data_IF_879425969535
#
_entry.id   IF_879425969535
#
_cell.length_a   1.000
_cell.length_b   1.000
_cell.length_c   1.000
_cell.angle_alpha   90.00
_cell.angle_beta   90.00
_cell.angle_gamma   90.00
#
_symmetry.space_group_name_H-M   'P 1'
#
loop_
_entity.id
_entity.type
_entity.pdbx_description
1 polymer ?
#
# COMPACT_ATOMS: atom_id res chain seq x y z
N UNK A 1 13.28 31.10 35.23
CA UNK A 1 13.30 32.66 35.90
C UNK A 1 11.73 32.93 36.10
N UNK A 2 11.50 32.84 37.09
CA UNK A 2 10.00 33.37 37.66
C UNK A 2 10.25 34.76 38.11
N UNK A 3 10.11 35.56 37.31
CA UNK A 3 9.78 37.09 36.75
C UNK A 3 8.85 37.23 37.72
N UNK A 4 8.63 38.00 38.90
CA UNK A 4 7.52 38.20 39.17
C UNK A 4 7.59 40.27 39.47
N UNK A 5 6.58 40.61 38.52
CA UNK A 5 6.39 41.79 38.79
C UNK A 5 5.36 42.56 39.95
N UNK A 6 6.13 43.15 41.00
CA UNK A 6 4.81 43.83 42.12
C UNK A 6 4.62 45.01 41.26
N UNK A 7 3.73 45.46 41.91
CA UNK A 7 2.37 46.67 41.78
C UNK A 7 3.42 48.07 41.50
N UNK A 8 4.70 48.34 41.88
CA UNK A 8 4.84 49.39 41.31
C UNK A 8 6.42 49.24 40.42
N UNK A 9 6.18 48.64 39.19
CA UNK A 9 7.55 48.29 38.50
C UNK A 9 8.64 47.56 38.77
N UNK A 10 9.47 47.61 40.01
CA UNK A 10 10.30 47.51 40.24
C UNK A 10 10.37 45.73 40.10
N UNK A 11 11.75 45.19 39.72
CA UNK A 11 11.74 43.95 39.18
C UNK A 11 12.45 43.18 40.34
N UNK A 12 11.75 41.85 40.81
CA UNK A 12 12.37 41.33 42.14
C UNK A 12 13.22 40.01 41.71
N UNK A 13 14.67 40.33 42.43
CA UNK A 13 15.53 39.62 41.96
C UNK A 13 15.91 38.74 43.19
N UNK A 14 17.07 37.39 43.03
CA UNK A 14 17.22 37.05 44.74
C UNK A 14 18.63 37.23 44.28
N UNK A 15 19.18 37.76 45.51
CA UNK A 15 21.19 38.01 45.71
C UNK A 15 21.71 36.94 45.11
N UNK A 16 21.23 35.52 45.27
CA UNK A 16 22.13 35.00 44.15
C UNK A 16 21.67 34.99 42.28
N UNK A 17 20.22 35.16 42.42
CA UNK A 17 20.05 35.50 40.84
C UNK A 17 20.35 36.57 40.00
N UNK A 18 21.18 37.89 40.79
CA UNK A 18 21.51 39.06 40.67
C UNK A 18 23.37 39.02 40.55
N UNK A 19 23.85 37.99 41.43
CA UNK A 19 25.20 37.41 41.64
C UNK A 19 25.42 36.60 39.87
N UNK A 20 24.71 35.86 39.66
CA UNK A 20 24.68 34.83 38.44
C UNK A 20 24.85 35.61 37.29
N UNK A 21 23.50 36.99 37.16
CA UNK A 21 23.69 37.42 36.53
C UNK A 21 25.20 38.48 35.51
N UNK A 22 25.43 39.43 37.07
CA UNK A 22 26.61 40.09 36.70
C UNK A 22 27.75 39.26 36.51
N UNK A 23 28.04 37.97 37.20
CA UNK A 23 29.02 37.24 36.62
C UNK A 23 29.16 36.45 35.16
N UNK A 24 28.34 36.29 34.77
CA UNK A 24 27.88 36.19 33.40
C UNK A 24 27.83 36.78 32.62
N UNK A 25 28.02 38.08 32.67
CA UNK A 25 27.89 39.45 31.71
C UNK A 25 29.32 39.57 31.94
N UNK A 26 29.74 39.82 32.88
CA UNK A 26 31.17 39.83 33.04
C UNK A 26 31.61 38.83 32.21
N UNK A 27 31.67 37.79 32.10
CA UNK A 27 32.99 36.63 32.03
C UNK A 27 32.44 36.12 30.46
N UNK A 28 31.15 36.69 29.58
CA UNK A 28 30.95 36.85 28.16
C UNK A 28 31.97 38.36 27.88
N UNK A 29 31.89 39.34 28.52
CA UNK A 29 32.63 40.63 28.17
C UNK A 29 34.33 40.30 28.63
N UNK A 30 34.89 39.32 29.16
CA UNK A 30 36.31 39.02 29.13
C UNK A 30 36.67 38.42 28.21
N UNK A 31 35.60 37.28 27.88
CA UNK A 31 35.81 36.27 26.98
C UNK A 31 35.63 36.78 25.55
N UNK A 32 35.13 37.89 25.13
CA UNK A 32 34.85 38.84 24.14
C UNK A 32 36.22 39.63 23.60
N UNK A 33 36.61 40.04 24.83
CA UNK A 33 37.92 40.82 25.06
C UNK A 33 39.23 39.93 24.60
N UNK A 34 39.14 38.73 25.27
CA UNK A 34 40.14 37.59 24.97
C UNK A 34 40.39 36.80 23.75
N UNK A 35 38.93 37.24 22.89
CA UNK A 35 38.77 36.78 21.32
C UNK A 35 39.41 37.98 20.61
N UNK A 36 39.80 39.63 21.01
CA UNK A 36 40.14 40.53 20.19
C UNK A 36 41.51 40.92 20.54
N UNK A 37 41.93 40.61 21.67
CA UNK A 37 43.48 41.28 22.01
C UNK A 37 44.08 40.01 22.99
N UNK A 38 45.11 39.11 21.88
CA UNK A 38 46.04 38.28 22.89
C UNK A 38 45.98 38.39 24.48
N UNK A 39 45.67 37.50 25.40
CA UNK A 39 46.14 37.19 26.94
C UNK A 39 47.33 37.83 27.36
N UNK A 40 48.58 37.66 26.47
CA UNK A 40 49.77 38.48 26.49
C UNK A 40 50.06 39.71 26.62
N UNK A 41 49.07 40.82 26.01
CA UNK A 41 49.27 42.41 26.10
C UNK A 41 48.95 43.21 27.14
N UNK A 42 49.82 43.76 28.47
CA UNK A 42 49.45 44.33 29.21
C UNK A 42 47.77 45.06 29.31
N UNK A 43 47.61 45.88 28.00
CA UNK A 43 46.14 46.19 28.12
C UNK A 43 45.27 45.44 28.24
N UNK A 44 45.27 44.18 27.98
CA UNK A 44 44.15 43.77 28.49
C UNK A 44 43.89 43.85 29.82
N UNK A 45 44.86 43.88 31.22
CA UNK A 45 44.54 44.16 32.29
C UNK A 45 43.88 45.95 32.35
N UNK A 46 44.13 46.34 31.87
CA UNK A 46 43.48 47.84 31.71
C UNK A 46 42.18 48.01 30.97
N UNK A 47 41.79 47.26 30.33
CA UNK A 47 40.65 47.69 29.91
C UNK A 47 39.40 46.80 30.26
N UNK A 48 40.49 45.21 30.75
CA UNK A 48 39.51 44.51 31.69
C UNK A 48 38.55 45.23 33.10
N UNK A 49 39.68 45.89 33.87
CA UNK A 49 39.03 47.07 34.97
C UNK A 49 38.22 47.94 34.64
N UNK A 50 38.73 48.62 33.36
CA UNK A 50 37.64 49.60 32.89
C UNK A 50 36.36 49.13 32.76
N UNK A 51 36.30 47.83 31.82
CA UNK A 51 35.02 47.16 32.03
C UNK A 51 34.33 46.48 32.87
N UNK A 52 34.72 46.40 34.20
CA UNK A 52 34.69 45.86 35.29
C UNK A 52 34.15 47.12 36.03
N UNK A 53 34.35 47.88 35.86
CA UNK A 53 34.26 49.53 36.46
C UNK A 53 32.78 50.07 35.80
N UNK A 54 32.91 49.97 34.31
CA UNK A 54 31.40 50.31 33.67
C UNK A 54 30.53 49.16 34.09
N UNK A 55 30.81 47.88 34.19
CA UNK A 55 29.63 47.25 33.96
C UNK A 55 29.09 46.97 36.07
N UNK A 56 30.43 47.86 36.93
CA UNK A 56 29.70 48.09 38.12
C UNK A 56 29.20 49.37 38.15
N UNK A 57 28.77 50.25 37.57
CA UNK A 57 28.80 51.31 37.51
C UNK A 57 26.80 51.24 36.67
N UNK A 58 27.41 50.76 35.82
CA UNK A 58 25.70 50.21 34.86
C UNK A 58 24.73 49.44 35.81
N UNK A 59 25.05 48.41 36.92
CA UNK A 59 24.47 47.58 37.77
C UNK A 59 23.78 48.36 38.81
N UNK A 60 24.92 49.19 39.06
CA UNK A 60 24.66 50.42 40.68
C UNK A 60 23.26 51.33 40.18
N UNK A 61 23.13 51.49 38.99
CA UNK A 61 21.83 52.47 38.38
C UNK A 61 20.75 51.18 38.46
N UNK A 62 20.99 50.09 38.01
CA UNK A 62 19.74 49.23 37.92
C UNK A 62 19.82 48.96 39.46
N UNK A 63 20.22 48.91 40.41
CA UNK A 63 19.98 48.80 41.89
C UNK A 63 18.60 49.44 42.24
N UNK A 64 18.28 50.65 41.47
CA UNK A 64 17.47 51.68 41.93
C UNK A 64 16.29 51.37 41.22
N UNK A 65 15.96 50.41 40.76
CA UNK A 65 14.79 49.55 40.30
C UNK A 65 14.42 48.09 40.12
N UNK A 66 15.25 47.68 41.52
CA UNK A 66 15.72 46.41 42.10
C UNK A 66 14.77 45.95 43.35
N UNK A 67 14.06 45.20 43.60
CA UNK A 67 14.00 45.15 44.74
C UNK A 67 14.61 43.58 45.22
N UNK A 68 15.79 43.21 45.92
CA UNK A 68 16.38 42.24 46.05
C UNK A 68 16.30 41.51 47.16
N UNK A 69 15.58 40.41 47.46
CA UNK A 69 14.99 39.24 48.33
C UNK A 69 14.15 40.00 49.07
N UNK A 70 13.31 40.78 48.32
CA UNK A 70 12.14 41.21 49.54
C UNK A 70 12.77 42.99 50.17
N UNK A 71 14.19 43.25 50.30
CA UNK A 71 14.92 44.71 50.39
C UNK A 71 14.87 45.65 49.60
N UNK A 72 14.54 46.39 49.69
CA UNK A 72 14.94 47.88 48.46
C UNK A 72 16.64 48.02 48.76
N UNK A 73 17.68 47.75 48.21
CA UNK A 73 18.66 48.21 48.37
C UNK A 73 19.07 49.51 47.51
N UNK A 74 18.47 50.25 46.82
CA UNK A 74 19.33 51.40 46.41
C UNK A 74 19.46 52.15 46.96
N UNK A 75 20.23 52.61 48.22
CA UNK A 75 21.44 53.38 48.92
C UNK A 75 22.63 52.37 49.18
N UNK A 76 22.60 50.82 49.06
CA UNK A 76 23.95 50.19 48.83
C UNK A 76 24.61 49.98 47.77
N UNK A 77 26.03 49.80 48.32
CA UNK A 77 27.15 49.71 47.58
C UNK A 77 26.76 48.65 46.90
N UNK A 78 26.61 48.71 44.88
CA UNK A 78 26.63 46.76 44.52
C UNK A 78 27.87 46.10 45.07
N UNK A 79 29.11 46.41 45.23
CA UNK A 79 30.14 45.82 45.60
C UNK A 79 30.02 45.12 47.44
N UNK A 80 29.03 45.63 47.99
CA UNK A 80 28.44 45.40 49.26
C UNK A 80 27.03 43.94 49.20
N UNK A 81 26.64 44.44 47.83
CA UNK A 81 25.11 43.31 47.61
C UNK A 81 25.93 41.67 47.06
N UNK A 82 26.73 42.51 46.05
CA UNK A 82 28.18 40.99 46.01
C UNK A 82 28.85 40.46 46.57
N UNK A 83 29.06 41.22 47.80
CA UNK A 83 29.93 40.63 48.79
C UNK A 83 29.13 40.00 50.01
N UNK A 84 28.15 39.60 50.20
CA UNK A 84 27.32 38.95 51.24
C UNK A 84 27.10 37.43 50.82
N UNK A 85 28.42 37.05 50.64
CA UNK A 85 28.14 35.78 51.15
C UNK A 85 29.39 34.69 50.48
N UNK A 86 30.47 35.17 51.64
CA UNK A 86 31.76 34.28 51.45
C UNK A 86 31.37 33.03 51.96
N UNK A 87 30.25 32.55 51.95
CA UNK A 87 30.34 31.17 52.41
C UNK A 87 29.45 30.13 51.21
N UNK A 88 28.94 31.37 50.52
CA UNK A 88 28.41 30.24 48.98
C UNK A 88 29.63 30.00 48.18
N UNK A 89 30.83 29.95 48.26
CA UNK A 89 31.84 30.09 47.18
C UNK A 89 31.55 28.70 46.37
N UNK A 90 30.40 27.77 46.67
CA UNK A 90 29.94 26.77 45.62
C UNK A 90 28.81 27.33 44.93
N UNK A 91 29.25 28.39 43.85
CA UNK A 91 29.14 29.10 42.46
C UNK A 91 29.27 27.75 41.66
N UNK A 92 28.48 26.61 41.48
CA UNK A 92 29.01 25.66 40.40
C UNK A 92 29.61 26.32 39.53
N UNK A 93 30.89 26.54 38.80
CA UNK A 93 31.01 27.53 37.58
C UNK A 93 30.62 26.85 36.06
N UNK A 94 29.94 27.91 35.64
CA UNK A 94 29.39 26.64 34.21
C UNK A 94 30.52 26.42 33.62
N UNK A 95 30.23 24.76 33.62
CA UNK A 95 31.12 23.86 32.65
C UNK A 95 30.79 24.15 31.13
N UNK A 96 31.32 24.94 30.35
CA UNK A 96 31.67 24.93 29.25
C UNK A 96 31.70 23.57 28.26
N UNK A 97 32.38 22.81 29.29
CA UNK A 97 33.12 21.47 28.60
C UNK A 97 31.26 20.73 28.60
N UNK A 98 30.97 20.27 29.63
CA UNK A 98 29.12 19.89 29.80
C UNK A 98 28.06 20.97 28.82
N UNK A 99 27.95 22.09 28.55
CA UNK A 99 27.50 22.91 27.96
C UNK A 99 27.69 22.56 26.58
N UNK A 100 28.87 22.54 26.10
CA UNK A 100 29.15 22.01 24.77
C UNK A 100 28.79 20.51 23.99
N UNK A 101 29.09 19.90 25.14
CA UNK A 101 27.82 18.48 25.18
C UNK A 101 26.81 18.37 24.71
N UNK A 102 26.01 19.31 25.59
CA UNK A 102 24.18 19.42 25.73
C UNK A 102 24.49 20.01 24.06
N UNK A 103 25.10 20.73 23.63
CA UNK A 103 25.05 21.26 22.42
C UNK A 103 24.80 20.46 21.28
N UNK A 104 25.89 19.38 21.15
CA UNK A 104 26.49 18.74 20.30
C UNK A 104 25.50 17.26 20.30
N UNK A 105 24.79 17.27 21.86
CA UNK A 105 23.94 16.24 21.86
C UNK A 105 22.50 16.81 20.96
N UNK A 106 22.25 17.89 21.84
CA UNK A 106 20.83 18.52 20.62
C UNK A 106 21.02 18.56 19.45
N UNK A 107 22.04 19.13 18.46
CA UNK A 107 22.78 19.13 17.35
C UNK A 107 22.62 18.09 16.76
N UNK A 108 23.19 16.72 17.42
CA UNK A 108 22.87 15.41 16.94
C UNK A 108 21.10 14.84 16.69
N UNK A 109 20.55 15.06 17.90
CA UNK A 109 19.38 14.46 18.27
C UNK A 109 18.27 15.31 17.06
N UNK A 110 18.30 16.66 16.53
CA UNK A 110 17.82 17.52 15.62
C UNK A 110 17.87 16.82 14.47
N UNK A 111 19.63 16.22 14.26
CA UNK A 111 19.88 15.76 12.94
C UNK A 111 19.19 14.40 12.11
N UNK A 112 18.71 13.60 13.39
CA UNK A 112 18.08 12.27 13.79
C UNK A 112 16.94 12.21 13.34
N UNK A 113 16.22 13.21 14.24
CA UNK A 113 15.24 13.61 13.95
C UNK A 113 14.29 13.76 12.55
N UNK A 114 15.31 14.83 12.00
CA UNK A 114 15.60 15.37 10.81
C UNK A 114 15.67 13.85 9.81
N UNK A 115 16.42 12.93 10.07
CA UNK A 115 17.12 11.53 9.31
C UNK A 115 15.40 10.96 8.94
N UNK A 116 14.90 10.62 10.42
CA UNK A 116 13.90 10.01 10.60
C UNK A 116 12.37 10.56 10.29
N UNK A 117 12.47 11.50 10.30
CA UNK A 117 11.12 12.01 9.23
C UNK A 117 11.30 12.22 7.77
N UNK A 118 12.29 12.39 7.48
CA UNK A 118 12.45 12.15 5.47
C UNK A 118 12.73 10.32 5.49
N UNK A 119 13.20 9.28 6.37
CA UNK A 119 12.87 8.08 5.99
C UNK A 119 11.67 7.67 6.19
N UNK A 120 10.81 7.93 7.58
CA UNK A 120 9.38 7.88 7.22
C UNK A 120 8.41 8.21 6.18
N UNK A 121 8.81 9.47 5.20
CA UNK A 121 8.43 9.92 4.10
C UNK A 121 8.62 9.11 3.36
N UNK A 122 9.65 9.14 2.70
CA UNK A 122 10.52 8.25 1.80
C UNK A 122 9.74 6.63 1.72
N UNK A 123 9.99 5.82 3.02
CA UNK A 123 9.69 4.72 3.55
C UNK A 123 8.30 4.16 3.40
N UNK A 124 7.29 5.72 3.36
CA UNK A 124 5.73 5.21 3.32
C UNK A 124 5.68 5.57 1.93
N UNK A 125 5.87 6.39 1.22
CA UNK A 125 5.86 6.25 -0.21
C UNK A 125 6.39 5.11 -1.75
N UNK A 126 7.87 4.42 -0.61
CA UNK A 126 8.37 3.29 -1.48
C UNK A 126 7.73 2.41 -1.22
N UNK A 127 7.19 1.85 0.15
CA UNK A 127 6.33 0.83 0.65
C UNK A 127 4.93 0.90 -0.73
N UNK A 128 4.23 2.02 -0.80
CA UNK A 128 2.89 2.57 -1.39
C UNK A 128 3.33 1.76 -2.83
N UNK A 129 4.01 2.53 -3.18
CA UNK A 129 4.53 2.15 -5.03
C UNK A 129 4.60 0.84 -5.42
N UNK A 130 5.61 0.03 -4.31
CA UNK A 130 5.62 -1.77 -4.04
C UNK A 130 4.24 -2.47 -4.47
N UNK A 131 3.48 -1.64 -3.39
CA UNK A 131 2.15 -2.66 -3.05
C UNK A 131 1.41 -2.10 -4.65
N UNK A 132 1.42 -1.07 -4.63
CA UNK A 132 0.38 -0.78 -5.71
C UNK A 132 1.13 -1.84 -7.31
N UNK A 133 2.55 -1.53 -7.48
CA UNK A 133 3.28 -2.17 -8.85
C UNK A 133 2.77 -4.07 -8.53
N UNK A 134 2.71 -4.37 -7.67
CA UNK A 134 2.40 -5.75 -6.71
C UNK A 134 0.84 -6.06 -7.21
N UNK A 135 0.30 -5.16 -6.68
CA UNK A 135 -1.60 -5.11 -6.99
C UNK A 135 -1.49 -5.15 -8.69
N UNK A 136 -1.15 -3.88 -9.29
CA UNK A 136 -1.45 -3.94 -11.03
C UNK A 136 -0.69 -5.16 -11.73
N UNK A 137 0.15 -5.66 -11.03
CA UNK A 137 1.21 -7.35 -11.58
C UNK A 137 -0.23 -8.30 -11.78
N UNK A 138 -0.66 -8.01 -10.57
CA UNK A 138 -1.15 -9.48 -9.87
C UNK A 138 -2.95 -8.99 -10.69
N UNK A 139 -3.56 -7.68 -10.98
CA UNK A 139 -4.59 -7.79 -11.53
C UNK A 139 -4.66 -7.61 -13.50
N UNK A 140 -3.59 -7.31 -13.97
CA UNK A 140 -3.03 -7.80 -15.15
C UNK A 140 -2.90 -9.63 -15.25
N UNK A 141 -2.40 -9.86 -13.92
CA UNK A 141 -2.23 -11.93 -14.41
C UNK A 141 -4.14 -12.20 -14.81
N UNK A 142 -4.50 -11.73 -13.33
CA UNK A 142 -5.81 -12.26 -13.47
C UNK A 142 -7.15 -12.08 -14.87
N UNK A 143 -6.37 -10.47 -15.07
CA UNK A 143 -6.99 -10.15 -16.14
C UNK A 143 -6.99 -11.32 -17.33
N UNK A 144 -5.47 -11.45 -17.71
CA UNK A 144 -5.02 -12.15 -18.43
C UNK A 144 -5.76 -13.66 -18.21
N UNK A 145 -5.99 -14.34 -17.47
CA UNK A 145 -6.62 -15.48 -16.78
C UNK A 145 -8.27 -15.08 -17.04
N UNK A 146 -8.99 -14.12 -16.96
CA UNK A 146 -10.43 -14.30 -17.34
C UNK A 146 -10.39 -14.19 -18.90
N UNK A 147 -9.57 -13.33 -19.24
CA UNK A 147 -9.58 -13.62 -21.05
C UNK A 147 -9.46 -14.78 -21.52
N UNK A 148 -8.64 -15.37 -20.82
CA UNK A 148 -8.23 -17.19 -21.72
C UNK A 148 -9.79 -17.65 -21.36
N UNK A 149 -9.96 -17.46 -20.01
CA UNK A 149 -11.30 -18.54 -19.64
C UNK A 149 -12.26 -17.97 -20.84
N UNK A 150 -12.79 -16.17 -20.80
CA UNK A 150 -13.77 -16.25 -21.88
C UNK A 150 -13.59 -16.39 -23.56
N UNK A 151 -12.35 -16.31 -24.15
CA UNK A 151 -11.94 -16.95 -24.89
C UNK A 151 -11.98 -18.87 -25.07
N UNK A 152 -11.91 -19.39 -24.00
CA UNK A 152 -12.48 -20.71 -23.83
C UNK A 152 -13.78 -21.13 -24.03
N UNK A 153 -14.67 -20.22 -23.10
CA UNK A 153 -15.92 -20.74 -23.20
C UNK A 153 -16.67 -20.04 -24.70
N UNK A 154 -15.76 -19.17 -25.30
CA UNK A 154 -16.32 -18.47 -26.28
C UNK A 154 -16.04 -20.14 -27.57
N UNK A 155 -15.22 -21.14 -27.62
CA UNK A 155 -14.79 -21.60 -28.18
C UNK A 155 -15.37 -22.90 -28.20
N UNK A 156 -15.85 -23.26 -26.90
CA UNK A 156 -17.39 -24.36 -26.04
C UNK A 156 -18.19 -23.95 -26.75
N UNK A 157 -18.59 -22.81 -27.07
CA UNK A 157 -19.97 -22.52 -27.18
C UNK A 157 -19.88 -22.85 -28.75
N UNK A 158 -19.09 -22.24 -29.78
CA UNK A 158 -18.59 -22.40 -31.17
C UNK A 158 -19.06 -23.97 -31.18
N UNK A 159 -18.02 -24.61 -30.42
CA UNK A 159 -17.97 -26.20 -30.88
C UNK A 159 -20.06 -26.94 -30.68
N UNK A 160 -20.42 -26.48 -29.52
CA UNK A 160 -21.63 -27.32 -29.01
C UNK A 160 -22.48 -26.54 -30.40
N UNK A 161 -22.65 -25.53 -30.84
CA UNK A 161 -23.27 -24.58 -32.14
C UNK A 161 -22.73 -25.59 -33.21
N UNK A 162 -21.71 -25.98 -33.69
CA UNK A 162 -21.23 -26.86 -34.73
C UNK A 162 -21.51 -28.61 -34.19
N UNK A 163 -21.38 -28.89 -33.04
CA UNK A 163 -21.87 -30.48 -32.96
C UNK A 163 -23.23 -30.76 -33.22
N UNK A 164 -24.24 -29.79 -33.20
CA UNK A 164 -25.86 -29.87 -33.21
C UNK A 164 -26.18 -30.28 -34.44
N UNK A 165 -25.79 -30.21 -35.34
CA UNK A 165 -26.37 -29.58 -37.05
C UNK A 165 -25.37 -30.38 -38.26
N UNK A 166 -24.09 -31.60 -37.24
CA UNK A 166 -23.56 -32.19 -38.63
C UNK A 166 -23.61 -33.32 -38.80
N UNK A 167 -24.94 -34.10 -37.24
CA UNK A 167 -24.82 -35.30 -37.09
C UNK A 167 -25.98 -36.00 -38.05
N UNK A 168 -27.17 -34.62 -38.63
CA UNK A 168 -28.77 -35.32 -39.00
C UNK A 168 -27.96 -35.89 -40.51
N UNK A 169 -27.21 -34.46 -40.66
CA UNK A 169 -27.21 -34.09 -42.52
C UNK A 169 -26.04 -35.48 -42.81
N UNK A 170 -25.41 -37.03 -42.33
CA UNK A 170 -24.83 -37.89 -41.96
C UNK A 170 -25.85 -39.02 -42.27
N UNK A 171 -27.15 -38.53 -42.07
CA UNK A 171 -28.48 -39.86 -42.01
C UNK A 171 -28.40 -39.47 -43.31
N UNK A 172 -28.27 -41.01 -44.59
CA UNK A 172 -28.63 -41.43 -45.66
C UNK A 172 -29.32 -41.79 -45.83
N UNK A 173 -30.74 -41.03 -46.06
CA UNK A 173 -32.41 -41.05 -45.77
C UNK A 173 -32.54 -41.81 -47.45
N UNK A 174 -31.22 -41.82 -48.11
CA UNK A 174 -31.61 -42.44 -49.90
C UNK A 174 -31.07 -43.17 -49.66
N UNK A 175 -30.44 -44.56 -49.07
CA UNK A 175 -29.90 -45.46 -48.47
C UNK A 175 -31.24 -46.38 -47.83
N UNK A 176 -32.25 -45.51 -47.05
CA UNK A 176 -33.21 -46.34 -46.41
C UNK A 176 -34.13 -46.56 -47.59
N UNK A 177 -34.49 -45.34 -48.62
CA UNK A 177 -35.99 -45.26 -49.24
C UNK A 177 -35.85 -46.02 -50.44
N UNK A 178 -34.49 -46.53 -51.24
CA UNK A 178 -34.06 -47.24 -52.08
C UNK A 178 -34.76 -48.89 -52.14
N UNK A 179 -34.41 -49.42 -50.51
CA UNK A 179 -34.98 -51.03 -50.15
C UNK A 179 -36.42 -50.65 -49.80
N UNK A 180 -37.16 -49.73 -49.70
CA UNK A 180 -38.28 -49.21 -49.48
C UNK A 180 -39.34 -49.32 -50.75
N UNK A 181 -38.42 -48.34 -51.40
CA UNK A 181 -39.16 -48.54 -52.87
C UNK A 181 -39.24 -49.61 -53.56
N UNK A 182 -38.04 -50.67 -53.62
CA UNK A 182 -37.85 -51.87 -53.91
C UNK A 182 -38.79 -52.75 -53.38
N UNK A 183 -39.43 -53.10 -51.75
CA UNK A 183 -40.24 -53.74 -51.24
C UNK A 183 -41.28 -53.82 -51.61
N UNK A 184 -41.65 -52.11 -52.36
CA UNK A 184 -43.25 -51.82 -52.75
C UNK A 184 -43.46 -51.90 -53.84
N UNK A 185 -42.32 -52.21 -55.27
CA UNK A 185 -42.45 -52.57 -56.15
C UNK A 185 -42.09 -54.43 -56.20
N UNK A 186 -42.04 -54.95 -55.75
CA UNK A 186 -41.65 -56.07 -54.87
C UNK A 186 -43.22 -56.52 -54.64
N UNK A 187 -44.26 -56.29 -53.52
CA UNK A 187 -45.53 -56.38 -53.00
C UNK A 187 -46.07 -56.28 -54.73
N UNK A 188 -46.25 -54.98 -55.61
CA UNK A 188 -47.16 -55.28 -56.42
C UNK A 188 -47.06 -55.78 -57.70
N UNK A 189 -45.60 -56.62 -57.85
CA UNK A 189 -45.43 -57.05 -58.76
C UNK A 189 -45.97 -58.56 -58.51
N UNK A 190 -45.98 -58.96 -57.11
CA UNK A 190 -46.58 -60.07 -56.92
C UNK A 190 -48.10 -59.80 -56.79
N UNK A 191 -48.62 -58.81 -56.73
CA UNK A 191 -50.38 -58.47 -56.58
C UNK A 191 -50.70 -59.09 -58.10
N UNK A 192 -50.12 -58.92 -58.94
CA UNK A 192 -50.31 -58.49 -60.47
C UNK A 192 -49.80 -60.13 -60.95
N UNK A 193 -49.12 -61.11 -60.38
CA UNK A 193 -48.42 -62.45 -60.70
C UNK A 193 -49.52 -63.16 -60.31
N UNK A 194 -49.96 -63.04 -58.88
CA UNK A 194 -50.48 -64.19 -57.91
C UNK A 194 -52.12 -64.81 -59.30
N UNK A 195 -52.46 -63.61 -59.39
CA UNK A 195 -53.93 -64.15 -60.01
C UNK A 195 -53.74 -65.24 -61.18
N UNK A 196 -52.21 -64.34 -62.00
CA UNK A 196 -52.23 -65.24 -63.31
C UNK A 196 -51.51 -66.83 -62.81
N UNK A 197 -51.02 -66.85 -61.49
CA UNK A 197 -50.45 -68.46 -61.26
C UNK A 197 -51.67 -68.61 -60.59
N UNK A 198 -52.91 -67.82 -60.31
CA UNK A 198 -54.10 -69.14 -59.42
C UNK A 198 -54.78 -69.55 -61.02
N UNK A 199 -54.72 -68.95 -61.96
CA UNK A 199 -55.74 -68.98 -63.24
C UNK A 199 -54.85 -70.44 -63.78
N UNK A 200 -54.07 -70.20 -63.97
CA UNK A 200 -52.58 -71.19 -64.25
C UNK A 200 -52.77 -72.51 -63.47
N UNK A 201 -52.92 -72.51 -62.06
CA UNK A 201 -53.44 -73.41 -61.32
C UNK A 201 -54.62 -74.04 -61.61
N UNK A 202 -55.54 -73.18 -61.94
CA UNK A 202 -57.31 -73.86 -62.54
C UNK A 202 -56.91 -74.29 -63.37
N UNK A 203 -56.18 -74.10 -64.38
CA UNK A 203 -56.08 -74.98 -65.99
C UNK A 203 -55.45 -76.06 -65.98
N UNK A 204 -54.52 -76.20 -64.40
CA UNK A 204 -53.94 -77.48 -64.41
C UNK A 204 -54.61 -78.42 -63.82
N UNK A 205 -55.47 -78.02 -62.89
CA UNK A 205 -56.67 -78.62 -62.02
C UNK A 205 -57.51 -79.23 -62.86
N UNK A 206 -58.14 -78.36 -63.81
CA UNK A 206 -58.79 -79.07 -65.06
C UNK A 206 -58.41 -80.09 -65.90
N UNK A 207 -57.42 -79.50 -66.23
CA UNK A 207 -56.25 -80.49 -67.24
C UNK A 207 -56.13 -81.98 -66.15
N UNK A 208 -55.67 -81.73 -64.99
CA UNK A 208 -56.07 -82.87 -64.31
C UNK A 208 -57.30 -83.96 -64.48
N UNK A 209 -58.17 -83.16 -63.78
CA UNK A 209 -59.85 -83.49 -63.75
C UNK A 209 -60.22 -84.11 -65.13
N UNK A 210 -59.87 -83.56 -66.11
CA UNK A 210 -60.28 -84.07 -67.91
C UNK A 210 -59.11 -85.61 -67.82
N UNK A 211 -58.03 -85.39 -67.26
CA UNK A 211 -56.98 -86.76 -67.99
C UNK A 211 -57.85 -88.09 -66.49
N UNK A 212 -57.94 -87.28 -65.09
CA UNK A 212 -58.60 -88.26 -64.23
C UNK A 212 -60.10 -89.22 -64.82
N UNK A 213 -61.04 -88.06 -65.80
CA UNK A 213 -62.19 -88.62 -66.06
C UNK A 213 -61.74 -89.60 -67.33
N UNK A 214 -60.93 -89.35 -68.24
CA UNK A 214 -60.25 -89.62 -69.71
C UNK A 214 -59.92 -91.44 -68.92
N UNK A 215 -58.95 -91.50 -67.36
CA UNK A 215 -58.80 -92.32 -67.53
C UNK A 215 -59.68 -93.46 -66.81
N UNK A 216 -60.62 -92.96 -65.95
CA UNK A 216 -61.95 -93.75 -65.40
C UNK A 216 -62.34 -94.39 -66.59
N UNK A 217 -62.66 -93.34 -67.55
CA UNK A 217 -63.57 -93.61 -68.78
C UNK A 217 -62.89 -95.43 -69.89
N UNK A 218 -61.60 -94.84 -69.85
CA UNK A 218 -60.51 -95.94 -70.04
C UNK A 218 -60.99 -97.42 -69.44
N UNK A 219 -60.51 -97.60 -68.24
CA UNK A 219 -61.12 -98.39 -67.22
C UNK A 219 -62.80 -98.91 -67.00
N UNK A 220 -63.52 -98.18 -67.38
CA UNK A 220 -64.68 -99.11 -67.49
C UNK A 220 -65.08 -99.20 -68.90
N UNK A 221 -64.19 -98.85 -69.89
CA UNK A 221 -64.38 -99.77 -71.25
C UNK A 221 -63.51 -100.98 -71.28
N UNK A 222 -62.93 -101.32 -70.26
CA UNK A 222 -61.73 -102.50 -70.08
C UNK A 222 -62.28 -103.89 -69.27
N UNK A 223 -63.22 -103.42 -68.73
CA UNK A 223 -64.15 -104.44 -68.50
C UNK A 223 -65.80 -104.21 -68.73
#
# INVERSE_FOLDING_TARGET
MNLSMDGEGKLTLSRKEFKILYNNILQNLIHRLSLRIPSTDPRMDIVARDLENYLSQTFQGLIQSLIIDGEDLSSTSILEVLKVDSHDDNVEPFDLATNNKLRQILIRNDELVLEISKLKRSLSLRAQDIYQEFTRSVDDQVSRIVAKIDLEVEQEQKRENEQDYTDITQFKFDEINKPYEDYLGFVNSLKNNLPLLQSEFERYDNTIDFLEKAHEEQMKQKD
#
